data_IF_395148658539
#
_entry.id   IF_395148658539
#
_cell.length_a   1.000
_cell.length_b   1.000
_cell.length_c   1.000
_cell.angle_alpha   90.00
_cell.angle_beta   90.00
_cell.angle_gamma   90.00
#
_symmetry.space_group_name_H-M   'P 1'
#
loop_
_entity.id
_entity.type
_entity.pdbx_description
1 polymer ?
#
# COMPACT_ATOMS: atom_id res chain seq x y z
N UNK A 1 -51.87 -40.56 21.39
CA UNK A 1 -50.56 -40.20 22.38
C UNK A 1 -49.39 -40.28 21.32
N UNK A 2 -49.40 -39.05 21.15
CA UNK A 2 -48.02 -38.52 21.03
C UNK A 2 -46.37 -39.44 21.33
N UNK A 3 -45.41 -39.42 20.93
CA UNK A 3 -44.48 -39.43 21.36
C UNK A 3 -42.99 -39.16 20.70
N UNK A 4 -42.76 -37.87 20.63
CA UNK A 4 -41.71 -37.04 19.82
C UNK A 4 -40.76 -36.97 20.45
N UNK A 5 -39.91 -37.47 19.61
CA UNK A 5 -38.02 -37.79 20.34
C UNK A 5 -37.92 -36.17 20.72
N UNK A 6 -37.00 -36.17 21.76
CA UNK A 6 -36.67 -34.94 21.93
C UNK A 6 -34.83 -34.90 21.10
N UNK A 7 -35.50 -33.67 20.34
CA UNK A 7 -33.94 -32.61 20.22
C UNK A 7 -32.82 -32.53 21.08
N UNK A 8 -31.89 -33.41 20.89
CA UNK A 8 -30.74 -32.85 21.72
C UNK A 8 -30.20 -31.64 21.29
N UNK A 9 -30.36 -30.18 21.73
CA UNK A 9 -29.71 -28.86 21.59
C UNK A 9 -28.51 -28.76 22.13
N UNK A 10 -27.79 -29.24 20.75
CA UNK A 10 -26.33 -29.21 21.06
C UNK A 10 -26.27 -27.39 21.71
N UNK A 11 -25.18 -27.68 22.92
CA UNK A 11 -25.13 -26.13 23.40
C UNK A 11 -24.22 -25.39 22.60
N UNK A 12 -24.06 -24.04 22.18
CA UNK A 12 -23.16 -23.16 21.60
C UNK A 12 -22.17 -23.00 22.56
N UNK A 13 -21.12 -23.82 21.68
CA UNK A 13 -19.54 -23.87 21.91
C UNK A 13 -18.76 -22.79 22.43
N UNK A 14 -18.16 -22.16 23.56
CA UNK A 14 -18.24 -21.14 23.89
C UNK A 14 -17.24 -20.67 22.59
N UNK A 15 -17.58 -19.39 22.45
CA UNK A 15 -16.33 -18.71 21.29
C UNK A 15 -15.04 -18.29 22.17
N UNK A 16 -13.49 -18.62 22.01
CA UNK A 16 -12.78 -18.27 22.57
C UNK A 16 -12.49 -16.75 22.73
N UNK A 17 -12.25 -16.11 23.34
CA UNK A 17 -11.95 -14.64 23.58
C UNK A 17 -10.62 -14.45 22.98
N UNK A 18 -10.96 -13.83 22.06
CA UNK A 18 -10.04 -13.44 21.11
C UNK A 18 -8.89 -12.69 21.51
N UNK A 19 -7.47 -12.48 21.64
CA UNK A 19 -6.81 -11.66 21.96
C UNK A 19 -6.86 -10.25 21.64
N UNK A 20 -6.75 -9.37 22.54
CA UNK A 20 -7.07 -7.80 22.03
C UNK A 20 -5.56 -7.46 21.51
N UNK A 21 -6.17 -7.16 20.62
CA UNK A 21 -4.69 -6.36 19.69
C UNK A 21 -4.72 -4.84 19.97
N UNK A 22 -3.86 -4.17 20.74
CA UNK A 22 -4.00 -2.77 20.31
C UNK A 22 -4.06 -2.05 19.33
N UNK A 23 -4.39 -0.94 19.92
CA UNK A 23 -4.58 0.02 18.25
C UNK A 23 -3.28 0.06 17.82
N UNK A 24 -3.12 0.35 16.93
CA UNK A 24 -1.38 0.70 16.43
C UNK A 24 -0.81 1.73 16.52
N UNK A 25 -1.49 2.80 16.87
CA UNK A 25 -1.20 4.15 17.67
C UNK A 25 -0.53 3.62 18.97
N UNK A 26 -0.79 3.02 19.80
CA UNK A 26 -0.49 2.54 21.10
C UNK A 26 0.91 1.98 20.80
N UNK A 27 1.44 1.10 19.88
CA UNK A 27 3.02 0.69 19.37
C UNK A 27 3.70 0.82 20.24
N UNK A 28 4.37 0.60 21.17
CA UNK A 28 5.20 1.64 21.65
C UNK A 28 6.06 2.09 20.96
N UNK A 29 6.66 3.23 21.13
CA UNK A 29 7.98 3.90 20.55
C UNK A 29 9.01 3.64 21.04
N UNK A 30 10.26 3.53 20.08
CA UNK A 30 11.31 3.51 20.45
C UNK A 30 11.96 5.12 21.17
N UNK A 31 13.34 4.36 21.97
CA UNK A 31 14.13 6.00 22.24
C UNK A 31 15.44 5.25 22.38
N UNK A 32 16.21 7.13 22.01
CA UNK A 32 17.81 7.21 21.84
C UNK A 32 18.37 7.12 22.80
N UNK A 33 19.54 7.06 22.80
CA UNK A 33 20.35 7.42 23.94
C UNK A 33 20.18 8.35 24.91
N UNK A 34 19.15 9.13 24.46
CA UNK A 34 19.47 10.64 25.07
C UNK A 34 17.93 10.30 26.17
N UNK A 35 17.14 9.33 25.90
CA UNK A 35 15.82 9.08 26.28
C UNK A 35 14.56 9.51 24.82
N UNK A 36 15.10 10.56 23.76
CA UNK A 36 14.27 11.34 23.08
C UNK A 36 13.60 10.26 22.50
N UNK A 37 12.33 10.70 22.47
CA UNK A 37 11.30 9.24 21.08
C UNK A 37 11.89 9.38 19.81
N UNK A 38 12.09 8.49 19.14
CA UNK A 38 12.33 8.36 17.62
C UNK A 38 11.02 7.89 16.78
N UNK A 39 10.77 9.31 16.26
CA UNK A 39 9.58 8.97 15.77
C UNK A 39 9.55 10.60 14.79
N UNK A 40 8.71 10.29 13.85
CA UNK A 40 8.79 9.31 12.81
C UNK A 40 9.46 8.78 11.84
N UNK A 41 11.16 9.19 12.07
CA UNK A 41 12.37 8.75 11.89
C UNK A 41 13.33 9.22 12.61
N UNK A 42 14.78 8.62 12.79
CA UNK A 42 15.78 9.36 13.49
C UNK A 42 15.63 10.61 12.87
N UNK A 43 15.81 11.65 14.10
CA UNK A 43 16.22 13.29 14.12
C UNK A 43 17.22 13.81 12.91
N UNK A 44 18.24 12.71 13.04
CA UNK A 44 18.98 13.13 11.90
C UNK A 44 19.15 12.68 10.74
N UNK A 45 18.19 11.52 10.35
CA UNK A 45 17.71 11.34 8.79
C UNK A 45 16.49 12.16 8.32
N UNK A 46 15.95 12.77 9.69
CA UNK A 46 15.03 14.03 9.06
C UNK A 46 15.73 15.04 8.84
N UNK A 47 16.54 15.59 9.26
CA UNK A 47 17.32 17.01 9.11
C UNK A 47 18.09 17.03 7.82
N UNK A 48 18.81 15.47 7.62
CA UNK A 48 19.12 15.60 6.09
C UNK A 48 18.17 15.46 5.27
N UNK A 49 16.91 14.92 5.13
CA UNK A 49 16.08 14.81 4.15
C UNK A 49 15.56 16.28 4.03
N UNK A 50 15.34 16.90 5.08
CA UNK A 50 14.97 18.76 5.09
C UNK A 50 16.27 19.42 4.39
N UNK A 51 17.36 19.02 4.48
CA UNK A 51 18.26 20.07 3.99
C UNK A 51 18.54 19.18 2.12
N UNK A 52 18.30 17.87 2.21
CA UNK A 52 18.49 17.39 0.66
C UNK A 52 17.39 18.51 -0.27
N UNK A 53 16.28 18.31 0.21
CA UNK A 53 14.98 19.05 -0.66
C UNK A 53 15.28 20.33 -0.68
N UNK A 54 15.95 21.63 0.62
CA UNK A 54 16.51 22.45 0.21
C UNK A 54 17.65 22.81 -0.84
N UNK A 55 18.49 22.20 -0.63
CA UNK A 55 19.36 22.00 -1.54
C UNK A 55 19.24 21.62 -2.80
N UNK A 56 18.70 21.05 -3.31
CA UNK A 56 17.96 20.12 -4.48
C UNK A 56 16.63 21.86 -5.19
N UNK A 57 16.30 22.42 -4.12
CA UNK A 57 15.68 23.89 -4.92
C UNK A 57 16.50 24.97 -5.07
N UNK A 58 17.15 24.75 -3.64
CA UNK A 58 18.71 25.65 -4.56
C UNK A 58 19.52 25.47 -5.23
N UNK A 59 19.44 24.54 -6.22
CA UNK A 59 20.35 24.08 -7.06
C UNK A 59 19.41 24.62 -8.51
N UNK A 60 18.28 24.39 -8.71
CA UNK A 60 17.17 24.89 -9.72
C UNK A 60 17.55 24.07 -10.31
N UNK A 61 17.93 22.24 -10.62
CA UNK A 61 17.88 21.57 -11.60
C UNK A 61 17.00 20.52 -11.75
N UNK A 62 16.85 19.65 -12.81
CA UNK A 62 16.28 18.65 -13.00
C UNK A 62 16.05 17.69 -11.77
N UNK A 63 15.24 17.43 -11.51
CA UNK A 63 14.43 16.75 -10.77
C UNK A 63 13.33 15.30 -10.98
N UNK A 64 13.93 14.43 -10.58
CA UNK A 64 13.04 12.99 -10.79
C UNK A 64 12.22 12.59 -9.48
N UNK A 65 10.99 12.53 -9.38
CA UNK A 65 10.08 12.01 -8.41
C UNK A 65 9.80 10.75 -8.92
N UNK A 66 10.14 9.48 -7.97
CA UNK A 66 10.11 7.60 -8.09
C UNK A 66 8.90 7.18 -7.19
N UNK A 67 7.57 7.57 -7.11
CA UNK A 67 6.53 6.76 -6.17
C UNK A 67 6.46 5.51 -6.39
N UNK A 68 6.02 4.86 -5.79
CA UNK A 68 5.41 3.60 -5.62
C UNK A 68 3.91 4.20 -6.10
N UNK A 69 3.54 2.51 -6.85
CA UNK A 69 2.31 2.93 -7.95
C UNK A 69 0.90 2.91 -7.10
N UNK A 70 1.17 2.64 -5.73
CA UNK A 70 0.03 2.96 -4.50
C UNK A 70 -0.62 4.22 -4.39
N UNK A 71 -1.23 4.36 -3.30
CA UNK A 71 -1.73 5.46 -2.46
C UNK A 71 -0.68 5.98 -1.99
N UNK A 72 0.13 5.39 -0.93
CA UNK A 72 0.99 5.94 0.15
C UNK A 72 2.17 6.21 -0.91
N UNK A 73 3.07 5.52 -2.16
CA UNK A 73 3.81 6.19 -2.80
C UNK A 73 3.64 7.06 -3.46
N UNK A 74 2.31 6.61 -4.24
CA UNK A 74 1.75 8.42 -4.98
C UNK A 74 1.02 9.39 -4.03
N UNK A 75 0.68 9.53 -3.19
CA UNK A 75 0.53 10.72 -2.20
C UNK A 75 1.87 10.75 -1.72
N UNK A 76 2.66 10.27 -1.06
CA UNK A 76 4.29 11.10 -1.02
C UNK A 76 4.89 11.50 -2.19
N UNK A 77 4.75 11.12 -2.94
CA UNK A 77 5.39 11.66 -4.57
C UNK A 77 4.66 13.39 -4.80
N UNK A 78 3.38 13.57 -4.48
CA UNK A 78 2.48 14.58 -4.45
C UNK A 78 2.49 15.80 -3.51
N UNK A 79 2.75 15.04 -2.79
CA UNK A 79 3.15 16.04 -0.78
C UNK A 79 4.49 16.74 -1.07
N UNK A 80 5.81 16.02 -1.91
CA UNK A 80 6.76 15.92 -2.29
C UNK A 80 7.07 16.93 -3.26
N UNK A 81 6.29 16.98 -4.64
CA UNK A 81 6.17 17.22 -5.62
C UNK A 81 5.60 19.03 -5.32
N UNK A 82 4.09 19.05 -4.84
CA UNK A 82 3.98 20.35 -4.18
C UNK A 82 4.66 21.05 -3.43
N UNK A 83 5.60 20.65 -2.47
CA UNK A 83 6.52 21.43 -1.42
C UNK A 83 7.86 21.46 -2.35
N UNK A 84 8.00 21.13 -3.23
CA UNK A 84 9.20 21.68 -4.26
C UNK A 84 8.88 22.52 -4.90
N UNK A 85 7.67 23.21 -5.14
CA UNK A 85 7.19 23.88 -6.00
C UNK A 85 6.80 25.09 -4.95
N UNK A 86 6.26 24.87 -4.01
CA UNK A 86 5.91 26.03 -3.17
C UNK A 86 7.17 26.56 -2.46
N UNK A 87 8.57 25.59 -2.35
CA UNK A 87 9.73 26.12 -1.78
C UNK A 87 10.60 26.93 -3.48
N UNK A 88 10.09 27.16 -4.60
CA UNK A 88 10.34 27.92 -5.42
C UNK A 88 10.94 27.22 -6.83
N UNK A 89 11.04 25.79 -6.74
CA UNK A 89 11.54 24.86 -7.86
C UNK A 89 10.46 25.35 -9.02
N UNK A 90 11.37 25.58 -9.95
CA UNK A 90 10.67 25.54 -11.30
C UNK A 90 9.99 24.34 -11.41
N UNK A 91 8.23 24.18 -12.23
CA UNK A 91 7.15 22.69 -12.24
C UNK A 91 8.33 22.82 -13.45
N UNK A 92 8.85 22.80 -14.59
CA UNK A 92 9.17 22.74 -15.72
C UNK A 92 10.47 21.66 -15.25
N UNK A 93 11.17 21.65 -14.18
CA UNK A 93 12.27 21.42 -13.82
C UNK A 93 11.96 19.33 -13.36
N UNK A 94 10.58 19.64 -12.98
CA UNK A 94 10.18 18.41 -11.95
C UNK A 94 9.44 17.44 -13.11
N UNK A 95 9.98 16.18 -13.12
CA UNK A 95 9.70 15.20 -13.70
C UNK A 95 9.02 13.76 -12.61
N UNK A 96 8.31 13.32 -13.11
CA UNK A 96 8.11 11.71 -12.57
C UNK A 96 8.27 10.15 -13.19
N UNK A 97 8.93 9.44 -12.75
CA UNK A 97 9.04 8.06 -13.35
C UNK A 97 8.26 7.19 -12.58
N UNK A 98 7.19 6.64 -13.22
CA UNK A 98 6.20 5.58 -12.79
C UNK A 98 6.75 4.00 -13.09
N UNK A 99 6.97 3.31 -12.11
CA UNK A 99 7.33 1.54 -12.92
C UNK A 99 6.06 0.97 -13.51
N UNK A 100 6.84 0.03 -14.31
CA UNK A 100 6.46 -0.85 -15.53
C UNK A 100 5.61 -2.45 -14.84
N UNK A 101 4.47 -2.64 -15.17
CA UNK A 101 4.12 -3.67 -14.68
C UNK A 101 4.83 -4.86 -14.12
N UNK A 102 4.76 -4.93 -13.01
CA UNK A 102 5.36 -6.17 -12.33
C UNK A 102 7.12 -5.83 -12.33
N UNK A 103 7.78 -4.67 -12.23
CA UNK A 103 8.66 -4.27 -12.54
C UNK A 103 9.19 -3.50 -10.64
N UNK A 104 10.15 -3.22 -10.90
CA UNK A 104 10.96 -2.71 -9.48
C UNK A 104 11.63 -1.42 -9.42
N UNK A 105 11.34 -0.69 -8.59
CA UNK A 105 12.74 0.40 -8.80
C UNK A 105 14.53 -0.54 -8.61
N UNK A 106 14.67 -1.51 -8.28
CA UNK A 106 15.93 -2.05 -8.39
C UNK A 106 15.93 -2.69 -9.64
N UNK A 107 15.15 -3.01 -10.94
CA UNK A 107 15.30 -3.92 -12.03
C UNK A 107 16.19 -2.65 -12.93
N UNK A 108 16.72 -3.37 -13.68
CA UNK A 108 18.03 -2.64 -14.94
C UNK A 108 17.13 -2.39 -15.91
N UNK A 109 15.80 -2.58 -16.50
CA UNK A 109 15.41 -2.29 -17.40
C UNK A 109 14.89 -0.58 -16.64
N UNK A 110 14.54 -0.66 -15.59
CA UNK A 110 13.76 0.67 -14.85
C UNK A 110 15.17 1.69 -14.50
N UNK A 111 15.72 1.19 -14.31
CA UNK A 111 17.50 2.08 -14.06
C UNK A 111 17.70 2.46 -15.30
N UNK A 112 17.38 1.51 -16.60
CA UNK A 112 17.75 2.67 -17.95
C UNK A 112 16.81 3.49 -18.23
N UNK A 113 15.58 3.42 -18.02
CA UNK A 113 13.92 4.05 -18.34
C UNK A 113 14.62 5.62 -17.65
N UNK A 114 15.17 5.41 -16.47
CA UNK A 114 14.97 6.70 -15.55
C UNK A 114 16.67 7.20 -15.80
N UNK A 115 17.55 7.07 -16.30
CA UNK A 115 18.81 7.43 -17.03
C UNK A 115 18.59 8.50 -18.04
N UNK A 116 17.18 8.03 -19.06
CA UNK A 116 16.67 9.10 -19.79
C UNK A 116 16.50 10.25 -19.73
N UNK A 117 15.67 10.50 -18.04
CA UNK A 117 15.46 11.73 -17.95
C UNK A 117 16.59 12.90 -17.26
N UNK A 118 18.11 12.37 -17.53
CA UNK A 118 19.53 13.01 -17.38
C UNK A 118 19.05 14.21 -15.65
N UNK A 119 18.61 13.62 -14.60
CA UNK A 119 18.36 14.23 -13.47
C UNK A 119 19.58 14.14 -12.47
N UNK A 120 19.29 15.54 -11.73
CA UNK A 120 20.52 15.84 -11.01
C UNK A 120 20.23 15.60 -9.50
N UNK A 121 18.96 15.24 -9.60
CA UNK A 121 18.20 14.90 -8.05
C UNK A 121 17.16 13.97 -8.27
N UNK A 122 17.28 12.97 -7.48
CA UNK A 122 16.07 11.68 -7.63
C UNK A 122 15.53 11.07 -6.73
N UNK A 123 14.28 11.56 -6.15
CA UNK A 123 13.35 11.50 -4.59
C UNK A 123 12.71 9.73 -5.42
N UNK A 124 12.99 8.77 -4.32
CA UNK A 124 12.65 7.29 -4.39
C UNK A 124 11.44 7.29 -3.19
N UNK A 125 10.21 7.03 -3.13
CA UNK A 125 9.74 7.54 -2.55
C UNK A 125 8.35 5.61 -2.36
N UNK A 126 8.54 5.68 -0.86
CA UNK A 126 7.58 4.01 -0.78
C UNK A 126 7.93 2.99 -1.31
N UNK A 127 9.32 3.22 -1.55
CA UNK A 127 10.00 2.01 -2.06
C UNK A 127 11.56 2.16 -2.02
N UNK A 128 12.64 1.30 -1.95
CA UNK A 128 13.93 1.57 -2.72
C UNK A 128 14.55 0.84 -1.00
N UNK A 129 14.13 0.20 0.18
CA UNK A 129 14.52 -0.28 1.15
C UNK A 129 15.10 -1.76 0.77
N UNK A 130 16.06 -1.53 -0.42
CA UNK A 130 16.68 -3.17 -0.65
C UNK A 130 18.21 -2.12 -1.07
N UNK A 131 18.84 -3.28 -0.60
CA UNK A 131 20.70 -2.96 -1.20
C UNK A 131 20.24 -3.21 -2.60
N UNK A 132 21.23 -2.67 -3.84
CA UNK A 132 21.20 -2.48 -5.42
C UNK A 132 22.04 -1.19 -5.49
N UNK A 133 22.59 -1.76 -6.98
CA UNK A 133 23.32 -0.93 -7.52
C UNK A 133 22.91 0.94 -7.38
N UNK A 134 23.53 1.72 -7.82
CA UNK A 134 23.24 3.06 -8.15
C UNK A 134 21.81 3.13 -8.13
N UNK A 135 20.71 4.09 -8.25
CA UNK A 135 19.35 4.53 -9.14
C UNK A 135 19.67 4.82 -10.17
N UNK A 136 20.53 5.27 -10.63
CA UNK A 136 20.42 5.52 -12.57
C UNK A 136 22.36 5.56 -12.26
N UNK A 137 22.81 5.12 -13.70
CA UNK A 137 24.31 5.12 -14.21
C UNK A 137 25.08 6.26 -14.26
N UNK A 138 24.09 7.56 -14.21
CA UNK A 138 24.53 9.24 -14.39
C UNK A 138 24.74 9.54 -13.42
N UNK A 139 26.03 10.20 -12.97
CA UNK A 139 26.04 11.30 -11.80
C UNK A 139 24.57 11.41 -11.37
N UNK A 140 24.13 11.71 -9.98
CA UNK A 140 23.04 12.06 -9.63
C UNK A 140 23.16 12.15 -8.25
N UNK A 141 22.00 12.88 -7.57
CA UNK A 141 21.72 12.86 -6.18
C UNK A 141 20.67 12.13 -5.72
N UNK A 142 20.92 10.79 -4.80
CA UNK A 142 19.06 10.38 -4.57
C UNK A 142 18.82 10.25 -3.12
N UNK A 143 17.73 10.46 -2.65
CA UNK A 143 16.99 10.29 -1.48
C UNK A 143 15.48 9.33 -1.64
N UNK A 144 16.03 7.90 -0.86
CA UNK A 144 14.76 7.45 -0.75
C UNK A 144 13.99 7.76 0.75
N UNK A 145 12.89 7.87 0.59
CA UNK A 145 11.96 7.89 1.80
C UNK A 145 11.02 6.99 1.64
N UNK A 146 10.98 6.02 3.06
CA UNK A 146 10.70 5.14 2.82
C UNK A 146 10.17 4.14 3.85
N UNK A 147 9.07 2.98 4.02
CA UNK A 147 9.08 2.74 5.84
C UNK A 147 8.93 1.10 5.57
N UNK A 148 9.61 0.32 4.46
CA UNK A 148 9.53 -0.44 4.55
C UNK A 148 10.36 -1.24 5.65
N UNK A 149 10.61 -2.08 5.85
CA UNK A 149 12.10 -3.23 6.59
C UNK A 149 12.76 -3.06 6.03
N UNK A 150 14.00 -2.61 6.32
CA UNK A 150 15.17 -2.80 5.83
C UNK A 150 16.14 -2.43 6.82
N UNK A 151 17.34 -3.11 6.67
CA UNK A 151 18.73 -2.92 7.69
C UNK A 151 19.36 -1.69 6.74
N UNK A 152 20.34 -0.83 7.40
CA UNK A 152 21.13 0.40 7.52
C UNK A 152 22.02 0.18 6.03
N UNK A 153 22.16 -0.98 5.93
CA UNK A 153 22.73 -1.34 4.54
C UNK A 153 21.62 -1.55 3.08
N UNK A 154 20.37 -1.45 3.78
CA UNK A 154 19.37 -1.96 2.18
C UNK A 154 18.90 -0.48 1.59
N UNK A 155 19.95 0.31 0.79
CA UNK A 155 19.90 0.45 0.15
C UNK A 155 20.40 0.82 -0.88
N UNK A 156 19.71 1.52 -2.20
CA UNK A 156 20.66 1.92 -3.10
C UNK A 156 22.40 2.49 -3.02
N UNK A 157 23.05 2.12 -3.75
CA UNK A 157 24.61 2.67 -3.78
C UNK A 157 24.84 4.08 -3.86
N UNK A 158 25.13 5.38 -2.92
CA UNK A 158 24.90 6.52 -3.08
C UNK A 158 23.87 7.21 -2.85
N UNK A 159 23.26 6.64 -2.48
CA UNK A 159 21.89 6.76 -1.89
C UNK A 159 21.94 7.39 -0.58
N UNK A 160 21.25 8.64 0.09
CA UNK A 160 20.63 9.09 1.20
C UNK A 160 19.64 8.63 1.45
N UNK A 161 19.11 8.11 2.44
CA UNK A 161 17.84 7.76 2.93
C UNK A 161 17.30 8.45 4.24
N UNK A 162 15.93 8.07 4.32
CA UNK A 162 15.40 8.52 5.82
C UNK A 162 13.85 7.20 5.85
N UNK A 163 14.17 6.70 6.83
CA UNK A 163 13.22 5.20 7.12
C UNK A 163 12.68 5.23 8.36
N UNK A 164 11.36 5.12 8.48
CA UNK A 164 10.21 4.80 9.44
C UNK A 164 10.23 3.76 9.76
N UNK A 165 10.83 2.33 9.59
CA UNK A 165 10.78 0.88 9.68
C UNK A 165 11.09 0.91 10.98
N UNK A 166 12.07 1.04 11.36
CA UNK A 166 13.04 0.95 13.16
C UNK A 166 12.03 2.14 13.72
N UNK A 167 11.00 2.85 13.65
CA UNK A 167 10.06 3.90 14.15
C UNK A 167 8.84 3.34 14.71
N UNK A 168 8.67 2.49 15.56
CA UNK A 168 7.42 2.50 16.17
C UNK A 168 6.68 3.39 16.46
N UNK A 169 5.22 3.63 16.45
CA UNK A 169 4.44 3.18 15.34
C UNK A 169 4.80 3.59 14.34
N UNK A 170 5.03 2.20 13.41
CA UNK A 170 5.39 3.07 11.54
C UNK A 170 4.70 3.58 11.24
N UNK A 171 5.08 5.17 10.71
CA UNK A 171 4.69 6.30 9.98
C UNK A 171 4.73 5.36 8.27
N UNK A 172 3.99 5.61 7.45
CA UNK A 172 3.61 5.02 6.10
C UNK A 172 4.46 6.29 5.33
N UNK A 173 5.12 6.57 4.33
CA UNK A 173 5.46 6.54 3.60
C UNK A 173 5.22 8.09 2.95
N UNK A 174 4.05 8.22 2.70
CA UNK A 174 3.37 9.76 2.91
C UNK A 174 3.28 10.34 4.27
N UNK A 175 2.90 9.76 5.49
CA UNK A 175 3.14 10.32 6.52
C UNK A 175 4.40 10.85 6.75
N UNK A 176 5.57 10.43 6.18
CA UNK A 176 6.85 10.53 6.88
C UNK A 176 7.11 11.52 5.96
N UNK A 177 6.75 11.63 4.48
CA UNK A 177 7.27 12.95 3.80
C UNK A 177 6.26 14.22 4.09
N UNK A 178 5.01 13.52 4.35
CA UNK A 178 4.60 14.99 5.04
C UNK A 178 4.88 15.58 6.32
N UNK A 179 5.83 14.83 7.04
CA UNK A 179 6.45 15.90 8.25
C UNK A 179 7.69 16.12 8.32
N UNK A 180 8.28 15.49 7.14
CA UNK A 180 9.79 16.61 6.39
C UNK A 180 9.36 17.37 6.07
N UNK A 181 8.36 17.46 5.25
CA UNK A 181 8.03 18.67 4.14
C UNK A 181 7.17 19.37 4.62
N UNK A 182 6.03 19.28 6.20
CA UNK A 182 5.28 20.31 6.61
C UNK A 182 6.45 21.66 7.50
N UNK A 183 7.31 21.31 8.03
CA UNK A 183 9.06 21.75 8.99
C UNK A 183 9.28 22.93 7.68
N UNK A 184 9.19 22.87 6.30
CA UNK A 184 10.40 23.04 5.36
C UNK A 184 9.00 24.50 4.57
N UNK A 185 7.90 24.50 4.60
CA UNK A 185 7.12 25.54 4.37
C UNK A 185 5.44 25.69 4.71
N UNK A 186 5.50 26.52 5.86
CA UNK A 186 3.77 26.62 6.43
C UNK A 186 2.16 26.32 5.16
N UNK A 187 2.45 26.56 4.33
CA UNK A 187 1.48 26.21 2.89
C UNK A 187 1.22 24.69 2.91
N UNK A 188 2.33 23.52 3.19
CA UNK A 188 2.36 22.06 3.08
C UNK A 188 1.25 21.85 4.08
N UNK A 189 0.86 22.27 5.31
CA UNK A 189 0.08 21.65 5.88
C UNK A 189 -1.67 21.86 5.13
N UNK A 190 -1.61 23.17 4.83
CA UNK A 190 -2.97 23.13 4.04
C UNK A 190 -3.42 22.68 2.77
N UNK A 191 -2.07 22.26 1.75
CA UNK A 191 -2.34 22.01 1.02
C UNK A 191 -1.97 20.51 0.51
N UNK A 192 -1.88 20.31 1.79
CA UNK A 192 -1.41 18.40 1.66
C UNK A 192 -1.54 17.19 2.81
N UNK A 193 -2.27 17.60 3.76
CA UNK A 193 -2.78 17.15 4.72
C UNK A 193 -3.85 16.27 4.53
N UNK A 194 -4.40 16.16 3.28
CA UNK A 194 -5.42 15.03 2.85
C UNK A 194 -4.60 13.95 2.03
N UNK A 195 -3.83 14.57 1.74
CA UNK A 195 -2.97 13.60 0.60
C UNK A 195 -2.32 13.11 2.11
N UNK A 196 -1.95 13.18 3.12
CA UNK A 196 -0.99 12.61 4.07
C UNK A 196 -2.33 11.78 4.75
N UNK A 197 -3.35 11.88 4.63
CA UNK A 197 -4.43 10.86 5.59
C UNK A 197 -4.59 9.72 4.46
N UNK A 198 -4.75 10.32 2.83
CA UNK A 198 -5.18 9.36 1.76
C UNK A 198 -3.65 8.33 1.43
N UNK A 199 -3.17 8.52 1.68
CA UNK A 199 -1.66 7.72 1.85
C UNK A 199 -1.44 7.03 2.74
N UNK A 200 -1.69 7.32 4.35
CA UNK A 200 -1.50 6.69 5.52
C UNK A 200 -3.09 5.57 5.52
N UNK A 201 -3.96 6.35 5.27
CA UNK A 201 -5.62 5.51 4.99
C UNK A 201 -5.08 4.29 3.69
N UNK A 202 -4.48 4.14 2.41
CA UNK A 202 -4.24 3.55 1.74
C UNK A 202 -3.30 2.33 2.38
N UNK A 203 -2.43 2.47 3.32
CA UNK A 203 -1.62 1.16 4.15
C UNK A 203 -1.81 1.06 4.96
N UNK A 204 -2.30 1.69 6.27
CA UNK A 204 -2.85 1.44 7.27
C UNK A 204 -4.25 1.06 7.73
N UNK A 205 -5.01 1.50 6.39
CA UNK A 205 -5.95 0.92 6.70
C UNK A 205 -7.15 2.69 7.09
N UNK A 206 -8.33 2.39 6.95
CA UNK A 206 -9.22 3.15 7.67
C UNK A 206 -9.97 3.44 8.82
N UNK A 207 -9.31 2.34 9.68
CA UNK A 207 -9.92 2.20 10.84
C UNK A 207 -9.00 2.84 12.00
N UNK A 208 -7.66 3.03 11.35
CA UNK A 208 -6.57 4.13 11.90
C UNK A 208 -7.33 4.43 12.91
N UNK A 209 -6.61 4.96 13.88
CA UNK A 209 -6.92 5.94 15.46
C UNK A 209 -5.95 7.20 15.02
N UNK A 210 -6.27 8.32 14.37
CA UNK A 210 -5.26 9.46 14.35
C UNK A 210 -5.28 10.37 15.81
N UNK A 211 -4.13 9.70 16.69
CA UNK A 211 -3.90 10.05 17.77
C UNK A 211 -2.21 10.14 18.41
N UNK A 212 -1.93 10.70 18.91
CA UNK A 212 -0.28 10.48 19.28
C UNK A 212 0.19 9.47 19.08
N UNK A 213 1.51 8.89 18.55
CA UNK A 213 2.31 9.65 18.09
C UNK A 213 1.42 10.82 16.72
N UNK A 214 0.47 9.67 15.93
CA UNK A 214 -0.15 11.07 14.69
C UNK A 214 -0.27 11.78 15.20
N UNK A 215 -0.16 12.99 13.89
CA UNK A 215 -0.77 14.26 13.99
C UNK A 215 -2.43 14.28 14.11
N UNK A 216 -2.78 15.68 14.74
CA UNK A 216 -3.66 16.04 14.75
C UNK A 216 -4.57 16.60 13.20
N UNK A 217 -5.33 15.53 13.15
CA UNK A 217 -6.24 15.45 11.68
C UNK A 217 -7.54 15.68 11.58
N UNK A 218 -7.70 17.01 12.73
CA UNK A 218 -9.24 17.00 13.07
C UNK A 218 -9.89 18.28 11.92
N UNK A 219 -8.77 18.76 12.21
CA UNK A 219 -9.08 20.12 10.84
C UNK A 219 -9.36 19.36 9.64
N UNK A 220 -8.79 18.59 9.15
CA UNK A 220 -8.31 17.81 7.86
C UNK A 220 -9.69 17.05 8.15
N UNK A 221 -10.58 16.21 8.73
CA UNK A 221 -11.96 15.72 8.85
C UNK A 221 -12.50 16.29 9.00
N UNK A 222 -12.85 18.00 9.03
CA UNK A 222 -13.85 18.67 9.00
C UNK A 222 -13.91 19.38 7.53
N UNK A 223 -13.02 19.43 6.94
CA UNK A 223 -12.97 20.10 5.36
C UNK A 223 -13.16 18.84 4.72
N UNK A 224 -12.79 17.91 4.63
CA UNK A 224 -13.05 16.52 3.84
C UNK A 224 -13.60 15.51 5.03
N UNK A 225 -14.54 15.04 4.22
CA UNK A 225 -15.11 13.76 5.21
C UNK A 225 -13.94 12.58 4.72
N UNK A 226 -14.36 11.60 6.24
CA UNK A 226 -13.57 10.41 6.17
C UNK A 226 -13.95 9.31 4.69
N UNK A 227 -14.94 9.49 4.34
CA UNK A 227 -15.85 8.57 3.69
C UNK A 227 -14.97 9.33 1.81
N UNK A 228 -14.79 10.66 1.53
CA UNK A 228 -14.58 11.09 0.20
C UNK A 228 -12.76 10.58 0.06
N UNK A 229 -12.20 10.88 1.56
CA UNK A 229 -10.50 10.31 1.36
C UNK A 229 -10.56 8.95 0.79
N UNK A 230 -11.19 8.08 1.67
CA UNK A 230 -11.55 6.65 1.38
C UNK A 230 -11.77 6.37 0.15
N UNK A 231 -12.96 6.72 -0.44
CA UNK A 231 -13.37 6.64 -1.82
C UNK A 231 -11.43 7.05 -2.54
N UNK A 232 -11.40 7.94 -2.40
CA UNK A 232 -10.06 8.74 -3.19
C UNK A 232 -8.83 7.21 -2.88
N UNK A 233 -8.60 6.60 -1.84
CA UNK A 233 -7.70 6.12 -1.82
C UNK A 233 -8.14 4.44 -2.59
N UNK A 234 -9.33 4.30 -2.78
CA UNK A 234 -9.97 3.30 -3.51
C UNK A 234 -9.51 3.65 -5.51
N UNK A 235 -9.91 5.09 -5.72
CA UNK A 235 -10.12 5.46 -7.17
C UNK A 235 -8.45 5.43 -7.30
N UNK A 236 -7.53 5.83 -6.52
CA UNK A 236 -5.82 6.14 -7.23
C UNK A 236 -5.37 4.86 -7.38
N UNK A 237 -5.79 3.84 -6.39
CA UNK A 237 -4.87 2.57 -6.46
C UNK A 237 -6.00 1.63 -7.72
N UNK A 238 -7.11 2.23 -8.17
CA UNK A 238 -7.57 0.98 -9.34
C UNK A 238 -7.18 1.44 -10.29
N UNK A 239 -6.08 2.03 -10.89
CA UNK A 239 -5.29 1.87 -12.11
C UNK A 239 -4.35 0.87 -12.50
N UNK A 240 -3.21 0.88 -11.00
CA UNK A 240 -2.56 -0.30 -10.52
C UNK A 240 -2.98 -1.43 -11.06
N UNK A 241 -4.57 -1.90 -10.69
CA UNK A 241 -4.90 -2.90 -10.66
C UNK A 241 -5.47 -3.30 -11.71
N UNK A 242 -6.04 -2.74 -12.99
CA UNK A 242 -6.27 -2.43 -14.14
C UNK A 242 -5.64 -3.85 -14.82
N UNK A 243 -5.88 -4.32 -16.06
CA UNK A 243 -5.71 -5.34 -16.63
C UNK A 243 -4.32 -4.40 -17.58
N UNK A 244 -4.36 -3.14 -17.81
CA UNK A 244 -3.58 -2.17 -18.12
C UNK A 244 -2.83 -1.73 -17.81
N UNK A 245 -2.74 -1.78 -16.67
CA UNK A 245 -1.85 -0.89 -15.22
C UNK A 245 -1.63 0.75 -15.48
N UNK A 246 -2.73 1.26 -15.80
CA UNK A 246 -2.24 2.62 -16.01
C UNK A 246 -2.32 3.45 -14.80
N UNK A 247 -1.15 3.35 -14.35
CA UNK A 247 -0.99 4.64 -12.60
C UNK A 247 -0.64 5.63 -13.08
N UNK A 248 -0.37 5.96 -14.89
CA UNK A 248 0.00 7.56 -15.03
C UNK A 248 -0.87 7.87 -15.10
N UNK A 249 -2.43 7.53 -15.04
CA UNK A 249 -3.94 7.93 -14.91
C UNK A 249 -3.97 8.64 -13.83
N UNK A 250 -3.33 7.87 -12.86
CA UNK A 250 -3.20 7.92 -11.02
C UNK A 250 -2.90 9.24 -10.58
N UNK A 251 -1.40 8.82 -11.08
CA UNK A 251 -0.34 10.05 -11.32
C UNK A 251 -0.74 11.83 -11.58
N UNK A 252 -1.28 11.48 -12.74
CA UNK A 252 -1.60 13.16 -13.57
C UNK A 252 -2.49 13.31 -12.70
N UNK A 253 -3.92 12.58 -12.31
CA UNK A 253 -4.83 12.98 -11.74
C UNK A 253 -4.47 13.78 -9.78
N UNK A 254 -3.72 12.79 -9.52
CA UNK A 254 -3.41 13.29 -7.93
C UNK A 254 -2.30 14.43 -7.53
N UNK A 255 -1.12 14.78 -8.92
CA UNK A 255 -0.04 15.39 -8.95
C UNK A 255 -1.10 16.99 -9.18
N UNK A 256 -1.73 16.95 -9.80
CA UNK A 256 -2.92 18.44 -10.42
C UNK A 256 -3.66 18.69 -9.26
N UNK A 257 -4.34 17.50 -8.57
CA UNK A 257 -5.73 18.00 -7.76
C UNK A 257 -5.09 18.74 -6.87
N UNK A 258 -5.99 19.85 -6.45
CA UNK A 258 -6.13 20.78 -5.30
C UNK A 258 -6.82 19.98 -3.88
N UNK A 259 -7.79 18.98 -4.38
CA UNK A 259 -8.69 18.35 -3.18
C UNK A 259 -9.19 17.52 -3.43
N UNK A 260 -9.40 16.26 -2.67
CA UNK A 260 -10.32 14.87 -3.01
C UNK A 260 -11.62 14.88 -3.98
N UNK A 261 -12.54 16.29 -3.83
CA UNK A 261 -13.70 16.28 -4.84
C UNK A 261 -13.15 16.05 -6.19
N UNK A 262 -12.29 16.71 -6.56
CA UNK A 262 -11.62 16.58 -7.63
C UNK A 262 -11.18 15.44 -8.32
N UNK A 263 -10.37 14.26 -7.57
CA UNK A 263 -10.50 12.40 -7.88
C UNK A 263 -11.45 12.07 -7.95
N UNK A 264 -12.60 12.51 -6.81
CA UNK A 264 -13.80 11.83 -6.76
C UNK A 264 -14.61 11.68 -8.60
N UNK A 265 -14.54 12.96 -8.98
CA UNK A 265 -15.30 12.98 -10.63
C UNK A 265 -14.26 12.76 -11.78
N UNK A 266 -12.97 12.21 -11.53
CA UNK A 266 -12.14 11.45 -12.43
C UNK A 266 -12.59 10.35 -13.34
N UNK A 267 -12.80 10.62 -14.98
CA UNK A 267 -13.75 9.52 -15.24
C UNK A 267 -12.58 8.61 -15.62
N UNK A 268 -11.76 8.68 -16.25
CA UNK A 268 -10.44 7.72 -15.53
C UNK A 268 -10.47 6.62 -14.67
N UNK A 269 -10.26 7.41 -13.61
CA UNK A 269 -10.54 6.52 -12.26
C UNK A 269 -11.84 6.07 -11.77
N UNK A 270 -13.33 6.67 -12.10
CA UNK A 270 -14.09 5.89 -12.01
C UNK A 270 -14.01 4.51 -13.14
N UNK A 271 -13.69 4.74 -14.09
CA UNK A 271 -13.58 3.45 -15.51
C UNK A 271 -12.32 2.22 -14.56
N UNK A 272 -11.55 2.79 -14.10
CA UNK A 272 -10.40 1.68 -13.81
C UNK A 272 -11.48 1.11 -12.30
N UNK A 273 -11.44 2.24 -11.43
CA UNK A 273 -12.07 1.30 -10.42
C UNK A 273 -13.68 0.31 -10.74
N UNK A 274 -14.20 1.01 -11.55
CA UNK A 274 -15.16 -0.03 -12.76
C UNK A 274 -14.62 -1.24 -13.06
N UNK A 275 -13.80 -1.06 -13.93
CA UNK A 275 -12.68 -2.63 -14.46
C UNK A 275 -12.65 -3.34 -13.28
N UNK A 276 -11.89 -3.34 -11.85
CA UNK A 276 -11.01 -3.78 -11.25
C UNK A 276 -12.16 -4.19 -10.18
N UNK A 277 -13.31 -3.48 -9.78
CA UNK A 277 -14.91 -4.56 -9.41
C UNK A 277 -15.62 -5.15 -9.72
N UNK A 278 -15.78 -5.10 -11.68
CA UNK A 278 -16.38 -6.40 -11.92
C UNK A 278 -15.24 -7.33 -11.96
N UNK A 279 -14.15 -7.18 -12.31
CA UNK A 279 -13.30 -8.20 -12.48
C UNK A 279 -12.50 -9.24 -10.91
N UNK A 280 -13.16 -8.48 -9.77
CA UNK A 280 -13.26 -8.80 -8.71
C UNK A 280 -14.67 -9.88 -8.26
N UNK A 281 -15.43 -9.01 -9.23
CA UNK A 281 -16.55 -9.27 -9.32
C UNK A 281 -16.61 -10.93 -9.50
N UNK A 282 -16.31 -10.98 -10.91
CA UNK A 282 -15.81 -12.12 -11.66
C UNK A 282 -15.30 -13.37 -11.02
N UNK A 283 -14.45 -12.86 -10.56
CA UNK A 283 -13.11 -13.84 -9.88
C UNK A 283 -13.33 -14.22 -8.37
N UNK A 284 -14.57 -13.25 -7.82
CA UNK A 284 -15.46 -13.75 -6.56
C UNK A 284 -15.65 -15.05 -6.66
N UNK A 285 -16.53 -15.79 -7.38
CA UNK A 285 -17.07 -16.75 -7.56
C UNK A 285 -16.18 -17.80 -8.26
N UNK A 286 -14.80 -18.12 -7.80
CA UNK A 286 -13.96 -19.23 -8.29
C UNK A 286 -14.02 -20.65 -7.34
N UNK A 287 -14.05 -21.46 -7.65
CA UNK A 287 -14.49 -22.58 -6.68
C UNK A 287 -13.11 -22.74 -5.46
N UNK A 288 -13.15 -22.97 -4.47
CA UNK A 288 -12.01 -23.66 -3.05
C UNK A 288 -12.06 -24.73 -3.97
N UNK A 289 -10.35 -24.83 -3.75
CA UNK A 289 -10.04 -26.32 -3.98
C UNK A 289 -9.46 -26.39 -2.34
N UNK A 290 -9.48 -28.16 -2.09
CA UNK A 290 -9.23 -27.93 -0.30
C UNK A 290 -7.88 -29.11 -0.55
N UNK A 291 -7.23 -29.29 0.43
CA UNK A 291 -6.14 -30.19 0.83
C UNK A 291 -6.88 -31.20 1.66
N UNK A 292 -6.27 -32.47 1.44
CA UNK A 292 -7.18 -34.06 2.00
C UNK A 292 -7.57 -33.31 3.33
N UNK A 293 -6.52 -32.86 4.10
CA UNK A 293 -7.10 -32.54 5.53
C UNK A 293 -7.81 -31.01 5.46
N UNK A 294 -8.11 -31.22 4.25
CA UNK A 294 -9.06 -29.97 4.80
C UNK A 294 -8.11 -28.43 5.44
N UNK A 295 -7.24 -28.74 5.95
CA UNK A 295 -6.53 -27.20 6.31
C UNK A 295 -5.96 -26.18 5.33
N UNK A 296 -5.88 -26.48 4.09
CA UNK A 296 -5.63 -25.66 2.95
C UNK A 296 -6.59 -25.10 1.56
N UNK A 297 -6.97 -24.26 1.55
CA UNK A 297 -7.53 -23.79 0.36
C UNK A 297 -7.02 -23.37 -0.40
N UNK A 298 -7.02 -23.34 -1.98
CA UNK A 298 -6.55 -22.83 -2.76
C UNK A 298 -7.56 -22.42 -3.92
N UNK A 299 -7.27 -21.49 -4.10
CA UNK A 299 -8.32 -20.53 -5.22
C UNK A 299 -7.61 -20.32 -6.90
N UNK A 300 -7.67 -21.59 -7.88
CA UNK A 300 -7.08 -20.93 -9.06
C UNK A 300 -7.78 -19.65 -10.19
N UNK A 301 -7.62 -18.37 -9.83
CA UNK A 301 -8.01 -17.42 -10.69
C UNK A 301 -7.26 -17.22 -11.63
N UNK A 302 -7.23 -16.75 -13.00
CA UNK A 302 -6.84 -15.77 -13.96
C UNK A 302 -7.36 -14.75 -14.53
N UNK A 303 -6.30 -13.64 -14.40
CA UNK A 303 -7.03 -12.44 -14.45
C UNK A 303 -5.58 -11.48 -15.03
N UNK A 304 -5.98 -10.76 -15.78
CA UNK A 304 -4.86 -9.75 -16.21
C UNK A 304 -4.76 -8.63 -15.04
N UNK A 305 -5.88 -8.07 -14.01
CA UNK A 305 -5.94 -7.53 -13.45
C UNK A 305 -5.35 -7.75 -12.17
N UNK A 306 -5.37 -7.07 -11.21
CA UNK A 306 -4.95 -7.31 -9.77
C UNK A 306 -6.19 -7.46 -8.89
N UNK A 307 -6.77 -8.66 -8.81
CA UNK A 307 -7.87 -9.07 -8.02
C UNK A 307 -7.61 -8.84 -6.27
N UNK A 308 -7.01 -9.01 -6.13
CA UNK A 308 -6.52 -9.13 -4.84
C UNK A 308 -5.78 -8.42 -4.12
N UNK A 309 -5.96 -7.29 -2.96
CA UNK A 309 -4.79 -6.13 -2.17
C UNK A 309 -3.76 -6.85 -1.86
N UNK A 310 -3.54 -8.21 -1.53
CA UNK A 310 -1.85 -8.28 -0.79
C UNK A 310 -1.71 -9.43 -1.57
N UNK A 311 -1.68 -9.59 -2.48
CA UNK A 311 -1.10 -10.38 -3.21
C UNK A 311 0.85 -10.19 -3.30
N UNK A 312 1.20 -10.55 -1.64
CA UNK A 312 2.51 -10.83 -1.75
C UNK A 312 3.14 -11.93 -2.17
N UNK A 313 2.91 -12.14 -3.42
CA UNK A 313 3.44 -13.38 -4.04
C UNK A 313 4.83 -13.13 -5.10
N UNK A 314 5.63 -13.35 -4.67
CA UNK A 314 6.73 -14.34 -5.78
C UNK A 314 5.82 -15.02 -6.79
N UNK A 315 6.93 -14.84 -8.08
CA UNK A 315 6.62 -16.04 -9.10
C UNK A 315 7.05 -16.88 -8.51
N UNK A 316 6.43 -17.92 -9.23
CA UNK A 316 6.46 -19.63 -8.55
C UNK A 316 6.39 -20.17 -9.99
N UNK A 317 7.42 -20.66 -10.45
CA UNK A 317 7.18 -21.56 -11.88
C UNK A 317 6.41 -22.22 -11.44
N UNK A 318 5.35 -22.98 -12.58
CA UNK A 318 3.79 -23.79 -12.79
C UNK A 318 4.82 -24.95 -12.54
N UNK A 319 5.34 -25.25 -12.73
CA UNK A 319 6.02 -26.69 -12.17
C UNK A 319 6.09 -27.20 -11.04
N UNK A 320 6.81 -25.97 -10.03
CA UNK A 320 6.87 -26.16 -8.62
C UNK A 320 5.94 -25.62 -7.83
N UNK A 321 4.60 -25.06 -8.48
CA UNK A 321 3.56 -24.99 -8.07
C UNK A 321 2.56 -26.35 -8.24
N UNK A 322 2.73 -26.96 -9.18
CA UNK A 322 2.09 -28.05 -9.21
C UNK A 322 2.33 -29.39 -8.78
N UNK A 323 3.43 -28.76 -8.37
CA UNK A 323 4.71 -30.01 -7.48
C UNK A 323 4.05 -30.18 -5.57
N UNK A 324 4.15 -29.28 -5.42
CA UNK A 324 3.77 -28.18 -4.31
C UNK A 324 1.84 -28.55 -3.92
N UNK A 325 1.24 -28.74 -5.27
CA UNK A 325 -0.79 -28.48 -5.26
C UNK A 325 -0.61 -30.82 -5.21
N UNK A 326 0.42 -31.22 -5.72
CA UNK A 326 -0.03 -32.63 -5.52
C UNK A 326 0.78 -33.18 -4.11
N UNK A 327 1.52 -32.55 -3.68
CA UNK A 327 1.70 -33.32 -2.31
C UNK A 327 1.00 -32.40 -1.21
N UNK A 328 0.26 -31.97 -1.29
CA UNK A 328 -0.72 -31.36 -0.59
C UNK A 328 -2.21 -31.56 -0.95
N UNK A 329 -1.95 -32.90 -1.71
CA UNK A 329 -3.23 -33.41 -2.20
C UNK A 329 -4.44 -32.57 -2.21
N UNK A 330 -4.09 -31.36 -3.49
CA UNK A 330 -5.21 -30.28 -3.24
C UNK A 330 -6.64 -31.44 -4.33
N UNK A 331 -7.34 -31.30 -3.51
CA UNK A 331 -8.88 -31.45 -4.77
C UNK A 331 -8.60 -32.76 -4.67
N UNK A 332 -8.21 -33.68 -3.97
CA UNK A 332 -8.14 -35.38 -3.25
C UNK A 332 -9.30 -35.67 -2.64
N UNK A 333 -10.17 -36.15 -2.76
CA UNK A 333 -11.26 -36.51 -1.92
C UNK A 333 -10.33 -37.73 -1.12
N UNK A 334 -10.74 -37.34 0.55
CA UNK A 334 -10.21 -38.46 1.03
C UNK A 334 -10.99 -40.14 1.05
N UNK A 335 -10.15 -41.12 1.28
CA UNK A 335 -11.03 -42.29 1.32
C UNK A 335 -11.83 -42.57 2.87
N UNK A 336 -12.85 -41.75 2.57
CA UNK A 336 -13.64 -42.20 3.87
C UNK A 336 -15.12 -41.58 3.44
N UNK A 337 -15.48 -40.39 2.48
CA UNK A 337 -16.63 -39.86 2.08
C UNK A 337 -17.52 -40.79 0.93
N UNK A 338 -18.11 -41.89 1.68
CA UNK A 338 -18.68 -42.14 0.82
C UNK A 338 -20.12 -41.47 0.25
N UNK A 339 -20.73 -41.93 -0.79
CA UNK A 339 -21.76 -41.21 -1.02
C UNK A 339 -22.75 -40.30 -0.40
N UNK A 340 -22.99 -39.32 -0.25
CA UNK A 340 -24.47 -38.33 -0.03
C UNK A 340 -24.64 -37.89 -1.25
N UNK A 341 -26.14 -37.87 -0.82
CA UNK A 341 -27.12 -37.80 -2.29
C UNK A 341 -26.83 -36.32 -3.15
N UNK A 342 -26.88 -35.97 -4.26
CA UNK A 342 -27.36 -34.62 -4.93
C UNK A 342 -28.51 -34.06 -4.52
N UNK A 343 -28.09 -32.90 -3.46
CA UNK A 343 -29.32 -31.96 -3.18
C UNK A 343 -28.35 -30.99 -4.09
N UNK A 344 -29.15 -30.04 -4.37
CA UNK A 344 -29.00 -29.03 -5.73
C UNK A 344 -28.01 -28.16 -4.94
N UNK A 345 -26.97 -27.94 -6.21
CA UNK A 345 -25.50 -27.09 -5.91
C UNK A 345 -26.02 -25.82 -4.81
N UNK A 346 -25.80 -26.13 -3.78
CA UNK A 346 -25.66 -24.66 -2.82
C UNK A 346 -24.76 -23.29 -3.11
N UNK A 347 -25.60 -22.31 -3.55
CA UNK A 347 -25.12 -20.95 -3.65
C UNK A 347 -23.87 -21.10 -2.94
N UNK A 348 -22.94 -20.69 -3.42
CA UNK A 348 -21.67 -20.84 -2.86
C UNK A 348 -21.92 -19.18 -2.15
N UNK A 349 -21.68 -19.41 -0.58
CA UNK A 349 -22.21 -18.37 0.05
C UNK A 349 -20.54 -17.91 0.59
N UNK A 350 -19.98 -18.78 0.46
CA UNK A 350 -18.25 -17.80 0.97
C UNK A 350 -17.63 -17.11 -0.46
N UNK A 351 -17.68 -16.04 -0.37
CA UNK A 351 -16.46 -15.28 -1.30
C UNK A 351 -15.20 -14.95 -1.03
N UNK A 352 -14.07 -15.03 -1.78
CA UNK A 352 -12.98 -14.55 -2.06
C UNK A 352 -12.52 -14.09 -1.12
N UNK A 353 -13.11 -12.90 -0.67
CA UNK A 353 -12.57 -12.25 0.49
C UNK A 353 -12.90 -13.03 1.71
N UNK A 354 -14.04 -13.79 2.27
CA UNK A 354 -14.15 -14.29 3.60
C UNK A 354 -13.19 -15.28 3.58
N UNK A 355 -12.33 -16.04 2.35
CA UNK A 355 -10.66 -16.79 3.36
C UNK A 355 -9.33 -15.70 3.59
N UNK A 356 -9.86 -13.84 3.37
CA UNK A 356 -8.25 -13.67 3.38
C UNK A 356 -9.07 -11.87 4.62
N UNK A 357 -10.44 -12.44 4.99
CA UNK A 357 -10.58 -11.76 6.20
C UNK A 357 -9.73 -11.88 7.31
N UNK A 358 -8.82 -11.34 7.66
CA UNK A 358 -7.96 -11.63 9.00
C UNK A 358 -9.74 -11.58 10.20
N UNK A 359 -9.84 -12.16 11.17
CA UNK A 359 -10.87 -12.18 12.37
C UNK A 359 -11.73 -11.05 12.64
N UNK A 360 -11.01 -10.27 12.54
CA UNK A 360 -11.83 -8.57 12.63
C UNK A 360 -12.50 -8.01 11.71
N UNK A 361 -13.10 -8.58 10.71
CA UNK A 361 -14.19 -8.15 10.05
C UNK A 361 -15.03 -9.20 10.18
N UNK A 362 -15.98 -8.71 11.39
CA UNK A 362 -17.33 -8.87 11.47
C UNK A 362 -18.07 -8.02 12.13
N UNK A 363 -19.02 -7.18 11.25
CA UNK A 363 -20.03 -6.14 11.23
C UNK A 363 -19.33 -4.86 11.98
N UNK A 364 -19.45 -3.98 11.23
CA UNK A 364 -19.87 -2.62 11.12
C UNK A 364 -20.86 -2.36 11.06
#
# INVERSE_FOLDING_TARGET
MKRTAGSLSKEPKAKKQRPEVPDYHATPSLRDESGEVIWPAPKEQIAKARQFILDCVAAGKKTLIVPDKDADGLSSGAILQKTLVLLGLEPSLIHSHLLQKGHSIHDETEREAMTVHKADYIFVLDQGSRESPPVVDTPHQALIIDHHWALDSDFPKGSRHVSACNSPPVATSSLLTYHICAALHDDVERTCDWLCVVGTHGDLGNTLKWAPPFPDMTATFKTHTKKALNDVVSLINAPRRTASYNVAAAWTALATASSPASLLRSPALLAARAEVNAEVERCTHAAPHFSADGRIVVLRITSAAQVHPEASGGIVPKDEFEELMAVLEIGRRTKGEGEAASRGKPRQSNTLMNYFTSPNKEKA
#
